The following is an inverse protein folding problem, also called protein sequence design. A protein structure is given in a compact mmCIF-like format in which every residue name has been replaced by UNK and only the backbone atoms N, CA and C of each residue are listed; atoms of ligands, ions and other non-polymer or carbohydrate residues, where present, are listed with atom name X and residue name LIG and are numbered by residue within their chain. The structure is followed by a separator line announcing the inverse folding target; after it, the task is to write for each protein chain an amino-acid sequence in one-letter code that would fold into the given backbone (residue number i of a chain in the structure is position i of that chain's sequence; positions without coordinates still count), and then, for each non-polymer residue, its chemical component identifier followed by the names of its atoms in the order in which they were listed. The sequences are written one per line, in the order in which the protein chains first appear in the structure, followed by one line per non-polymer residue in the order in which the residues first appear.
data_IF_087571198981
#
_entry.id   IF_087571198981
#
_cell.length_a   1.000
_cell.length_b   1.000
_cell.length_c   1.000
_cell.angle_alpha   90.00
_cell.angle_beta   90.00
_cell.angle_gamma   90.00
#
_symmetry.space_group_name_H-M   'P 1'
#
loop_
_entity.id
_entity.type
_entity.pdbx_description
1 polymer ?
#
# COMPACT_ATOMS: atom_id res chain seq x y z
N UNK A 1 14.17 -5.24 9.01
CA UNK A 1 12.84 -5.45 9.62
C UNK A 1 12.54 -6.56 9.17
N UNK A 2 11.88 -7.33 10.19
CA UNK A 2 10.82 -8.34 10.00
C UNK A 2 9.31 -8.26 9.95
N UNK A 3 9.07 -8.78 8.87
CA UNK A 3 7.52 -8.81 9.11
C UNK A 3 6.60 -10.09 9.57
N UNK A 4 5.97 -10.48 9.83
CA UNK A 4 4.94 -11.91 9.76
C UNK A 4 3.79 -11.48 8.44
N UNK A 5 3.54 -12.48 8.19
CA UNK A 5 2.99 -12.62 6.82
C UNK A 5 1.61 -12.23 7.24
N UNK A 6 0.88 -12.37 7.79
CA UNK A 6 -0.24 -11.48 8.64
C UNK A 6 -0.48 -10.33 8.78
N UNK A 7 0.98 -9.80 8.58
CA UNK A 7 1.02 -7.62 8.13
C UNK A 7 1.15 -7.68 7.12
N UNK A 8 1.04 -8.96 6.40
CA UNK A 8 1.48 -8.14 4.62
C UNK A 8 0.05 -8.35 4.05
N UNK A 9 -0.53 -7.67 3.24
CA UNK A 9 -1.14 -7.59 2.38
C UNK A 9 -1.36 -7.39 1.29
N UNK A 10 -2.88 -8.18 0.43
CA UNK A 10 -2.61 -7.27 -0.84
C UNK A 10 -4.02 -5.80 -1.11
N UNK A 11 -3.63 -5.01 -1.47
CA UNK A 11 -4.84 -3.87 -1.76
C UNK A 11 -6.35 -4.31 -1.35
N UNK A 12 -6.52 -5.52 -1.94
CA UNK A 12 -8.33 -5.73 -1.71
C UNK A 12 -8.24 -6.42 -0.07
N UNK A 13 -7.09 -6.64 0.08
CA UNK A 13 -7.31 -7.29 1.67
C UNK A 13 -7.07 -6.49 2.91
N UNK A 14 -6.01 -5.20 2.02
CA UNK A 14 -5.89 -3.63 2.73
C UNK A 14 -7.31 -3.06 2.81
N UNK A 15 -8.31 -2.72 1.96
CA UNK A 15 -9.29 -2.42 1.87
C UNK A 15 -10.42 -2.83 2.65
N UNK A 16 -10.75 -4.68 2.66
CA UNK A 16 -11.53 -4.98 3.68
C UNK A 16 -11.11 -5.06 5.17
N UNK A 17 -9.81 -4.79 5.26
CA UNK A 17 -9.16 -4.82 6.58
C UNK A 17 -9.74 -2.97 6.96
N UNK A 18 -9.50 -1.88 6.46
CA UNK A 18 -9.84 -0.95 6.78
C UNK A 18 -11.41 -0.25 6.73
N UNK A 19 -12.03 -0.85 5.90
CA UNK A 19 -13.37 -0.57 5.60
C UNK A 19 -13.37 0.93 4.92
N UNK A 20 -12.33 0.53 3.26
CA UNK A 20 -12.18 1.94 2.43
C UNK A 20 -12.78 0.69 1.04
N UNK A 21 -12.71 1.70 0.15
CA UNK A 21 -13.01 1.61 -1.21
C UNK A 21 -11.72 1.41 -2.37
N UNK A 22 -11.99 -0.03 -2.88
CA UNK A 22 -10.79 0.01 -3.67
C UNK A 22 -10.20 1.44 -4.59
N UNK A 23 -11.23 2.24 -4.88
CA UNK A 23 -11.17 3.53 -5.67
C UNK A 23 -10.13 4.89 -4.39
N UNK A 24 -10.65 4.69 -3.24
CA UNK A 24 -10.22 5.50 -2.29
C UNK A 24 -8.98 4.93 -1.84
N UNK A 25 -8.81 3.86 -2.29
CA UNK A 25 -7.48 3.12 -2.28
C UNK A 25 -6.56 4.12 -3.51
N UNK A 26 -6.79 3.33 -4.68
CA UNK A 26 -6.07 4.43 -6.22
C UNK A 26 -5.91 5.54 -5.97
N UNK A 27 -7.15 6.52 -5.68
CA UNK A 27 -7.14 7.71 -5.07
C UNK A 27 -5.79 7.98 -4.50
N UNK A 28 -5.90 7.58 -2.85
CA UNK A 28 -4.60 8.02 -2.26
C UNK A 28 -3.13 7.63 -2.57
N UNK A 29 -3.06 6.12 -3.17
CA UNK A 29 -1.79 5.78 -3.66
C UNK A 29 -1.22 6.78 -4.61
N UNK A 30 -2.19 7.08 -5.82
CA UNK A 30 -1.78 8.21 -6.97
C UNK A 30 -1.12 9.17 -6.29
N UNK A 31 -2.20 10.21 -5.37
CA UNK A 31 -2.15 11.49 -4.31
C UNK A 31 -0.54 11.09 -3.83
N UNK A 32 0.08 10.35 -2.80
CA UNK A 32 0.83 10.18 -1.96
C UNK A 32 2.19 9.60 -2.78
N UNK A 33 2.32 9.14 -4.25
CA UNK A 33 3.02 8.90 -5.50
C UNK A 33 3.25 10.25 -5.36
N UNK A 34 2.72 11.22 -6.41
CA UNK A 34 3.25 12.43 -6.71
C UNK A 34 3.68 13.13 -5.20
N UNK A 35 3.14 12.98 -4.40
CA UNK A 35 4.00 13.60 -2.83
C UNK A 35 5.14 12.45 -2.16
N UNK A 36 5.52 11.87 -2.94
CA UNK A 36 6.85 11.90 -2.78
C UNK A 36 7.11 10.37 -1.35
N UNK A 37 5.51 10.35 -0.73
CA UNK A 37 5.27 9.61 0.05
C UNK A 37 5.44 7.78 -0.45
N UNK A 38 5.11 7.33 -1.42
CA UNK A 38 4.91 6.32 -1.50
C UNK A 38 6.18 6.22 -1.86
N UNK A 39 7.40 6.80 -2.08
CA UNK A 39 8.91 6.32 -2.96
C UNK A 39 9.29 6.08 -1.42
N UNK A 40 9.05 7.08 -0.69
CA UNK A 40 10.04 7.17 0.97
C UNK A 40 9.58 5.61 1.59
N UNK A 41 7.93 5.24 1.37
CA UNK A 41 7.42 3.68 2.04
C UNK A 41 8.31 2.36 1.52
N UNK A 42 8.58 2.81 -0.10
CA UNK A 42 9.15 1.67 -0.90
C UNK A 42 10.58 1.46 -0.27
N UNK A 43 11.12 2.50 -0.04
CA UNK A 43 12.86 2.98 0.41
C UNK A 43 12.84 2.26 2.02
N UNK A 44 12.19 2.44 3.06
CA UNK A 44 11.98 2.28 4.01
C UNK A 44 11.15 0.20 4.56
N UNK A 45 11.26 -0.07 3.24
CA UNK A 45 10.47 -2.00 2.83
C UNK A 45 8.63 -1.85 3.12
N UNK A 46 8.28 -1.17 3.98
CA UNK A 46 6.87 -1.14 3.97
C UNK A 46 5.45 -1.06 2.80
N UNK A 47 6.13 -0.68 1.93
CA UNK A 47 5.34 -1.00 0.77
C UNK A 47 5.82 -1.74 -0.85
N UNK A 48 5.62 -2.35 -1.37
CA UNK A 48 6.38 -2.86 -2.70
C UNK A 48 5.15 -2.99 -4.00
N UNK A 49 5.96 -2.57 -4.96
CA UNK A 49 5.66 -2.59 -6.35
C UNK A 49 6.13 -3.62 -7.15
N UNK A 50 5.53 -4.71 -7.63
CA UNK A 50 5.55 -5.44 -8.30
C UNK A 50 5.03 -5.42 -10.35
N UNK A 51 5.60 -5.27 -10.86
CA UNK A 51 5.21 -4.67 -12.46
C UNK A 51 6.23 -6.07 -13.12
N UNK A 52 5.52 -7.02 -13.18
CA UNK A 52 5.90 -7.61 -14.43
C UNK A 52 6.56 -7.17 -16.00
N UNK A 53 7.63 -7.69 -16.67
CA UNK A 53 8.07 -6.94 -17.90
C UNK A 53 6.70 -7.45 -18.70
N UNK A 54 6.71 -5.89 -19.71
CA UNK A 54 5.87 -6.25 -20.58
C UNK A 54 4.38 -6.24 -20.07
N UNK A 55 4.06 -6.21 -18.68
CA UNK A 55 2.50 -5.67 -18.63
C UNK A 55 2.43 -4.33 -18.40
N UNK A 56 1.26 -3.99 -18.91
CA UNK A 56 0.73 -2.25 -18.39
C UNK A 56 0.37 -2.11 -17.13
N UNK A 57 -0.06 -3.12 -15.78
CA UNK A 57 -0.02 -2.84 -14.60
C UNK A 57 0.75 -3.87 -14.08
N UNK A 58 0.91 -3.49 -12.72
CA UNK A 58 1.61 -4.06 -11.80
C UNK A 58 0.55 -4.09 -10.55
N UNK A 59 1.33 -5.12 -9.11
CA UNK A 59 0.41 -5.38 -7.87
C UNK A 59 1.60 -4.61 -7.17
N UNK A 60 0.38 -4.56 -5.76
CA UNK A 60 0.88 -3.92 -4.87
C UNK A 60 1.25 -4.60 -3.50
N UNK A 61 2.12 -5.08 -2.91
CA UNK A 61 2.13 -5.47 -1.43
C UNK A 61 2.20 -4.75 -0.93
N UNK A 62 1.67 -4.19 0.67
CA UNK A 62 1.36 -3.39 1.96
C UNK A 62 1.35 -4.02 3.21
N UNK A 63 2.70 -3.21 4.11
CA UNK A 63 2.66 -3.58 5.25
C UNK A 63 1.40 -3.10 6.22
N UNK A 64 1.10 -3.52 7.25
CA UNK A 64 0.07 -2.79 8.06
C UNK A 64 0.44 -1.52 8.50
N UNK A 65 1.99 -1.27 8.97
CA UNK A 65 2.33 0.33 9.00
C UNK A 65 2.21 1.39 7.29
N UNK A 66 2.71 0.81 6.14
CA UNK A 66 1.96 1.34 5.13
C UNK A 66 0.80 2.13 5.07
N UNK A 67 -0.45 1.10 5.79
CA UNK A 67 -1.27 1.08 5.84
C UNK A 67 -2.06 2.49 6.91
N UNK A 68 -1.17 2.00 8.12
CA UNK A 68 -1.47 3.15 9.13
C UNK A 68 -1.08 4.34 8.82
N UNK A 69 -0.22 5.07 8.45
CA UNK A 69 0.21 6.10 7.24
C UNK A 69 -0.34 6.94 6.59
N UNK A 70 -1.15 5.35 4.99
CA UNK A 70 -2.10 5.74 3.86
C UNK A 70 -3.20 5.97 4.22
N UNK A 71 -3.51 5.77 5.74
CA UNK A 71 -4.93 5.83 6.02
C UNK A 71 -4.71 5.35 7.42
N UNK A 72 -4.42 6.60 7.94
CA UNK A 72 -4.58 6.88 9.80
C UNK A 72 -6.35 6.25 10.37
N UNK A 73 -6.21 5.51 11.33
CA UNK A 73 -7.29 5.25 12.14
C UNK A 73 -7.53 6.71 12.99
N UNK A 74 -8.12 7.13 13.50
CA UNK A 74 -8.94 8.28 14.33
C UNK A 74 -9.20 7.06 15.06
N UNK A 75 -8.06 6.89 15.99
CA UNK A 75 -8.44 6.17 17.66
C UNK A 75 -9.24 7.75 18.42
#
# INVERSE_FOLDING_TARGET
MLFMLNEIMTPREACDRWGITQDAMRMKLKRSKKDGLVSKLIDEGKLKYYKPEGKQRGEWILTIEAMNILFPKNT
#
